data_IF_887392983734
#
_entry.id   IF_887392983734
#
_cell.length_a   1.000
_cell.length_b   1.000
_cell.length_c   1.000
_cell.angle_alpha   90.00
_cell.angle_beta   90.00
_cell.angle_gamma   90.00
#
_symmetry.space_group_name_H-M   'P 1'
#
loop_
_entity.id
_entity.type
_entity.pdbx_description
1 polymer ?
#
# COMPACT_ATOMS: atom_id res chain seq x y z
N UNK A 1 8.00 11.09 -2.49
CA UNK A 1 7.39 11.95 -3.32
C UNK A 1 7.15 11.87 -4.76
N UNK A 2 6.03 11.55 -5.46
CA UNK A 2 6.17 11.26 -6.99
C UNK A 2 5.29 12.49 -7.48
N UNK A 3 5.83 13.07 -8.61
CA UNK A 3 4.77 13.90 -9.48
C UNK A 3 4.81 13.47 -10.53
N UNK A 4 3.50 13.54 -11.43
CA UNK A 4 2.87 12.35 -12.58
C UNK A 4 2.31 14.06 -13.10
N UNK A 5 2.38 14.24 -14.57
CA UNK A 5 1.51 15.00 -15.49
C UNK A 5 1.56 13.90 -16.86
N UNK A 6 0.30 13.84 -16.73
CA UNK A 6 -0.59 12.68 -17.68
C UNK A 6 -1.16 13.76 -18.67
N UNK A 7 -1.19 14.38 -19.75
CA UNK A 7 -1.89 15.11 -20.77
C UNK A 7 -3.21 16.07 -19.72
N UNK A 8 -2.66 16.69 -18.84
CA UNK A 8 -2.91 17.85 -18.44
C UNK A 8 -3.70 17.44 -16.97
N UNK A 9 -3.95 16.16 -16.51
CA UNK A 9 -4.20 15.68 -15.13
C UNK A 9 -2.76 15.71 -14.57
N UNK A 10 -3.01 16.45 -13.13
CA UNK A 10 -1.74 16.72 -12.58
C UNK A 10 -1.99 15.57 -11.53
N UNK A 11 -1.51 14.87 -11.11
CA UNK A 11 -1.27 13.83 -9.86
C UNK A 11 -0.14 14.19 -8.56
N UNK A 12 -0.26 14.57 -7.47
CA UNK A 12 0.69 14.53 -6.08
C UNK A 12 0.85 12.36 -5.42
N UNK A 13 1.75 12.46 -5.70
CA UNK A 13 1.87 10.63 -4.74
C UNK A 13 2.81 10.89 -3.77
N UNK A 14 2.59 10.65 -2.87
CA UNK A 14 3.45 10.13 -1.60
C UNK A 14 3.00 8.91 -0.72
N UNK A 15 3.76 8.43 -0.29
CA UNK A 15 4.27 6.96 0.00
C UNK A 15 5.24 6.98 1.34
N UNK A 16 5.30 6.23 1.92
CA UNK A 16 5.98 5.99 3.15
C UNK A 16 5.85 4.85 4.35
N UNK A 17 7.33 4.02 4.78
CA UNK A 17 6.97 3.57 5.46
C UNK A 17 7.92 3.41 6.86
N UNK A 18 7.45 3.57 7.73
CA UNK A 18 8.28 3.60 9.13
C UNK A 18 8.12 2.36 9.87
N UNK A 19 9.50 2.00 10.86
CA UNK A 19 9.17 0.96 11.29
C UNK A 19 8.73 1.20 13.16
N UNK A 20 7.68 1.35 13.43
CA UNK A 20 7.74 1.13 14.79
C UNK A 20 8.98 1.06 15.82
N UNK A 21 8.89 -0.27 15.49
CA UNK A 21 10.15 -1.12 16.46
C UNK A 21 10.66 -2.30 15.32
N UNK A 22 11.10 -2.99 15.99
CA UNK A 22 11.61 -4.13 15.20
C UNK A 22 11.06 -5.63 14.16
N UNK A 23 10.08 -5.25 14.90
CA UNK A 23 8.95 -6.32 14.47
C UNK A 23 7.54 -6.20 13.70
N UNK A 24 7.20 -4.33 13.67
CA UNK A 24 6.47 -3.78 13.48
C UNK A 24 6.66 -2.14 12.12
N UNK A 25 6.04 -2.63 11.23
CA UNK A 25 5.85 -1.34 10.18
C UNK A 25 4.76 -1.15 9.90
N UNK A 26 4.33 0.65 9.93
CA UNK A 26 3.27 0.89 9.48
C UNK A 26 3.62 1.33 7.83
N UNK A 27 3.06 1.07 7.21
CA UNK A 27 3.06 1.58 5.47
C UNK A 27 1.79 2.69 5.10
N UNK A 28 2.24 4.01 4.39
CA UNK A 28 0.98 4.78 3.78
C UNK A 28 1.37 5.21 2.74
N UNK A 29 0.53 5.34 1.82
CA UNK A 29 0.44 6.12 0.39
C UNK A 29 -0.66 6.87 -0.24
N UNK A 30 -0.60 7.52 -1.21
CA UNK A 30 -1.82 8.47 -1.48
C UNK A 30 -1.40 8.98 -2.28
N UNK A 31 -2.73 8.81 -3.15
CA UNK A 31 -2.59 9.62 -4.77
C UNK A 31 -3.74 10.95 -4.86
N UNK A 32 -3.39 11.76 -5.04
CA UNK A 32 -4.21 12.78 -5.01
C UNK A 32 -4.08 13.16 -6.85
N UNK A 33 -5.44 13.70 -7.02
CA UNK A 33 -5.43 14.40 -8.61
C UNK A 33 -5.38 16.03 -7.94
N UNK A 34 -4.23 16.42 -8.37
CA UNK A 34 -4.50 18.21 -7.81
C UNK A 34 -5.46 19.16 -9.19
N UNK A 35 -5.51 18.70 -10.27
CA UNK A 35 -6.36 19.34 -11.17
C UNK A 35 -7.51 18.86 -11.12
N UNK A 36 -7.90 17.55 -10.53
CA UNK A 36 -9.49 17.49 -9.73
C UNK A 36 -10.04 17.90 -8.17
N UNK A 37 -8.77 18.29 -7.95
CA UNK A 37 -8.89 18.10 -6.21
C UNK A 37 -9.25 16.74 -5.65
N UNK A 38 -9.46 15.28 -6.12
CA UNK A 38 -9.75 14.50 -5.56
C UNK A 38 -9.05 13.66 -5.70
N UNK A 39 -8.88 12.77 -4.66
CA UNK A 39 -8.20 11.45 -3.89
C UNK A 39 -8.33 10.53 -4.70
N UNK A 40 -7.48 9.91 -5.65
CA UNK A 40 -7.62 8.57 -6.31
C UNK A 40 -7.84 7.66 -5.84
N UNK A 41 -6.50 7.31 -4.71
CA UNK A 41 -6.43 5.94 -4.01
C UNK A 41 -5.71 6.55 -2.80
N UNK A 42 -6.11 5.51 -1.69
CA UNK A 42 -5.62 5.72 -0.71
C UNK A 42 -4.91 4.27 0.18
N UNK A 43 -3.99 4.28 0.62
CA UNK A 43 -3.57 2.70 1.00
C UNK A 43 -2.89 3.18 1.92
N UNK A 44 -3.47 2.47 3.02
CA UNK A 44 -2.53 2.16 5.11
C UNK A 44 -2.63 0.93 5.11
N UNK A 45 -1.45 0.68 6.17
CA UNK A 45 -1.45 -1.09 6.92
C UNK A 45 -0.04 -0.83 7.42
N UNK A 46 -0.39 -2.01 7.70
CA UNK A 46 0.74 -2.52 9.09
C UNK A 46 1.27 -3.78 8.86
N UNK A 47 2.50 -4.36 8.82
CA UNK A 47 3.11 -5.35 8.64
C UNK A 47 3.73 -5.56 10.43
N UNK A 48 3.61 -7.03 10.63
CA UNK A 48 4.18 -7.10 11.70
C UNK A 48 4.94 -8.66 10.91
N UNK A 49 6.22 -8.66 11.85
CA UNK A 49 7.35 -9.33 11.23
C UNK A 49 7.98 -10.06 12.45
N UNK A 50 8.06 -11.87 12.45
CA UNK A 50 9.18 -12.47 13.23
C UNK A 50 9.65 -13.27 12.09
N UNK A 51 10.54 -14.22 13.31
CA UNK A 51 11.32 -14.99 13.20
C UNK A 51 10.92 -16.18 11.81
N UNK A 52 9.88 -16.63 11.65
CA UNK A 52 9.06 -17.78 11.00
C UNK A 52 8.30 -17.80 10.45
N UNK A 53 7.37 -16.23 10.80
CA UNK A 53 6.08 -15.89 10.33
C UNK A 53 5.88 -14.38 10.21
N UNK A 54 5.36 -13.93 8.85
CA UNK A 54 4.89 -12.22 9.42
C UNK A 54 3.41 -12.22 8.91
N UNK A 55 3.01 -11.28 9.04
CA UNK A 55 1.45 -11.33 8.84
C UNK A 55 1.18 -9.31 8.13
N UNK A 56 0.21 -9.28 7.29
CA UNK A 56 0.32 -7.61 7.00
C UNK A 56 -1.47 -7.61 6.71
N UNK A 57 -1.80 -6.32 7.15
CA UNK A 57 -2.95 -5.95 7.05
C UNK A 57 -3.16 -4.65 6.14
N UNK A 58 -3.68 -4.66 4.98
CA UNK A 58 -3.69 -3.27 4.28
C UNK A 58 -5.18 -2.79 4.04
N UNK A 59 -5.68 -1.67 4.08
CA UNK A 59 -6.74 -1.30 3.48
C UNK A 59 -6.47 -0.16 2.71
N UNK A 60 -6.95 -0.60 1.55
CA UNK A 60 -7.69 0.68 0.53
C UNK A 60 -8.58 0.97 -0.09
N UNK A 61 -8.30 2.54 -0.30
CA UNK A 61 -9.39 3.33 -0.69
C UNK A 61 -9.46 3.61 -2.09
N UNK A 62 -10.31 3.41 -2.91
CA UNK A 62 -10.03 4.32 -4.71
C UNK A 62 -11.50 4.60 -4.62
N UNK A 63 -10.82 5.82 -5.39
CA UNK A 63 -12.17 6.45 -6.60
C UNK A 63 -12.37 6.10 -7.31
N UNK A 64 -13.81 5.67 -8.06
CA UNK A 64 -14.51 4.90 -9.17
C UNK A 64 -15.28 6.20 -9.82
N UNK A 65 -16.36 6.79 -9.36
CA UNK A 65 -16.84 8.30 -10.30
C UNK A 65 -17.67 8.99 -9.15
N UNK A 66 -17.46 10.28 -9.00
CA UNK A 66 -18.24 11.22 -8.66
C UNK A 66 -18.07 10.96 -7.19
N UNK A 67 -18.94 11.14 -6.23
CA UNK A 67 -18.68 10.48 -4.67
C UNK A 67 -18.73 9.52 -4.49
N UNK A 68 -18.35 8.20 -5.35
CA UNK A 68 -18.41 6.79 -5.02
C UNK A 68 -16.87 5.97 -4.46
N UNK A 69 -16.35 5.61 -3.76
CA UNK A 69 -15.25 5.04 -3.62
C UNK A 69 -15.31 3.56 -3.41
N UNK A 70 -14.71 2.64 -3.99
CA UNK A 70 -14.29 1.27 -3.63
C UNK A 70 -13.45 1.26 -2.15
N UNK A 71 -13.73 0.41 -1.05
CA UNK A 71 -12.73 0.22 -0.16
C UNK A 71 -12.85 -1.24 -0.27
N UNK A 72 -11.90 -1.54 -0.04
CA UNK A 72 -11.32 -3.36 -0.04
C UNK A 72 -10.12 -3.13 1.39
N UNK A 73 -10.38 -4.06 2.41
CA UNK A 73 -9.69 -4.58 2.98
C UNK A 73 -8.59 -5.88 3.07
N UNK A 74 -7.55 -5.89 2.84
CA UNK A 74 -6.50 -7.28 2.32
C UNK A 74 -5.84 -7.73 3.99
N UNK A 75 -5.69 -9.12 4.02
CA UNK A 75 -4.78 -9.78 4.97
C UNK A 75 -3.94 -10.42 4.25
N UNK A 76 -2.73 -10.82 4.62
CA UNK A 76 -1.95 -11.50 4.06
C UNK A 76 -0.92 -12.61 5.84
N UNK A 77 -0.52 -14.00 5.74
CA UNK A 77 0.23 -14.47 6.61
C UNK A 77 0.96 -15.20 5.44
N UNK A 78 1.94 -14.61 5.44
CA UNK A 78 3.42 -15.20 5.09
C UNK A 78 4.32 -15.98 6.08
N UNK A 79 4.41 -17.35 5.58
CA UNK A 79 4.95 -18.51 6.38
C UNK A 79 6.30 -18.34 5.73
N UNK A 80 7.38 -17.91 6.53
CA UNK A 80 9.07 -17.27 5.89
C UNK A 80 9.34 -19.03 5.43
N UNK A 81 10.19 -19.27 4.42
CA UNK A 81 10.41 -20.26 3.67
C UNK A 81 9.60 -21.19 3.39
N UNK A 82 8.33 -20.94 3.54
CA UNK A 82 7.51 -22.39 3.37
C UNK A 82 6.75 -21.79 1.72
N UNK A 83 5.49 -20.53 2.24
CA UNK A 83 4.31 -20.13 1.67
C UNK A 83 3.55 -18.75 1.76
N UNK A 84 2.80 -18.21 1.19
CA UNK A 84 2.27 -17.42 1.38
C UNK A 84 0.61 -17.74 1.09
N UNK A 85 -0.49 -17.10 2.09
CA UNK A 85 -1.66 -17.41 2.03
C UNK A 85 -2.21 -16.11 0.97
N UNK A 86 -1.74 -14.83 0.90
CA UNK A 86 -2.30 -14.27 0.02
C UNK A 86 -1.25 -13.04 -1.12
N UNK A 87 -0.67 -13.95 -1.98
CA UNK A 87 0.46 -13.13 -2.82
C UNK A 87 0.10 -11.94 -3.68
N UNK A 88 -1.61 -11.62 -4.02
CA UNK A 88 -2.10 -10.64 -4.43
C UNK A 88 -1.57 -9.63 -3.63
N UNK A 89 -1.84 -9.40 -2.03
CA UNK A 89 -1.96 -8.22 -1.31
C UNK A 89 -0.29 -7.75 -1.51
N UNK A 90 0.70 -8.14 -1.35
CA UNK A 90 2.12 -7.63 -2.21
C UNK A 90 2.30 -6.79 -2.95
N UNK A 91 1.89 -7.99 -4.07
CA UNK A 91 1.67 -7.74 -5.88
C UNK A 91 0.85 -6.02 -5.70
N UNK A 92 0.13 -5.83 -4.87
CA UNK A 92 -1.37 -4.90 -5.28
C UNK A 92 -0.31 -3.66 -4.16
N UNK A 93 0.64 -3.87 -2.85
CA UNK A 93 0.96 -3.20 -2.46
C UNK A 93 2.52 -2.35 -3.42
N UNK A 94 3.00 -3.05 -3.68
CA UNK A 94 3.99 -2.67 -4.73
C UNK A 94 4.05 -1.91 -6.23
N UNK A 95 2.48 -2.04 -6.47
CA UNK A 95 1.92 -1.16 -7.44
C UNK A 95 1.31 -0.10 -6.92
N UNK A 96 0.75 -0.02 -5.88
CA UNK A 96 0.26 1.16 -5.23
C UNK A 96 1.52 2.31 -4.30
N UNK A 97 2.61 1.27 -4.36
CA UNK A 97 3.61 2.11 -3.67
C UNK A 97 5.15 1.58 -4.02
N UNK A 98 5.12 2.85 -4.91
CA UNK A 98 6.81 2.71 -5.83
C UNK A 98 7.67 2.74 -4.75
N UNK A 99 8.43 1.79 -4.95
CA UNK A 99 9.44 1.16 -3.85
C UNK A 99 9.04 0.50 -2.63
N UNK A 100 8.17 0.18 -2.23
CA UNK A 100 7.17 -1.13 -1.26
C UNK A 100 8.61 -2.07 -0.70
N UNK A 101 9.29 -1.46 0.05
CA UNK A 101 10.62 -2.20 0.14
C UNK A 101 10.39 -3.53 1.54
N UNK A 102 9.36 -3.67 1.88
CA UNK A 102 8.71 -4.60 2.88
C UNK A 102 8.61 -5.76 2.76
N UNK A 103 10.18 -6.09 2.29
CA UNK A 103 10.47 -7.64 1.60
C UNK A 103 10.33 -8.51 3.15
N UNK A 104 9.44 -9.02 3.48
CA UNK A 104 8.89 -9.92 4.67
C UNK A 104 9.87 -11.23 4.24
N UNK A 105 10.17 -11.31 2.99
CA UNK A 105 10.47 -12.97 2.64
C UNK A 105 11.92 -13.16 3.46
N UNK A 106 12.52 -12.80 3.44
CA UNK A 106 14.14 -12.83 4.47
C UNK A 106 13.79 -13.85 5.98
#
# INVERSE_FOLDING_TARGET
>A
IAHHDDNGTKSAELYGAYPINAQMHVFAGINRSITDSITNKETTGIAYESCCWAVRLAHFKKHISGNDYDYVTDFELVLKGLTTTSPGLSKRLEEDIPNYLANLDD
#
